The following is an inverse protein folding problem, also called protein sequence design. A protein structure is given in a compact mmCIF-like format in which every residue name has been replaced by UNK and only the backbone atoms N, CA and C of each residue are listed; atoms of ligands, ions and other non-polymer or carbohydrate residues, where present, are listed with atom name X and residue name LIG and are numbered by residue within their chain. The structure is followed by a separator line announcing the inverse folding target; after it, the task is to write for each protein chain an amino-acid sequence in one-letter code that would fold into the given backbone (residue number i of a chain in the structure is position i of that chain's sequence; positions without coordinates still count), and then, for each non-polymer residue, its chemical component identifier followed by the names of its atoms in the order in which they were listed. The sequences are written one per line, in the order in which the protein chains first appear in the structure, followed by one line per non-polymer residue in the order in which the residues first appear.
data_IF_776687501245
#
_entry.id   IF_776687501245
#
_cell.length_a   1.000
_cell.length_b   1.000
_cell.length_c   1.000
_cell.angle_alpha   90.00
_cell.angle_beta   90.00
_cell.angle_gamma   90.00
#
_symmetry.space_group_name_H-M   'P 1'
#
loop_
_entity.id
_entity.type
_entity.pdbx_description
1 polymer ?
#
# COMPACT_ATOMS: atom_id res chain seq x y z
N UNK A 1 -2.75 -11.52 25.51
CA UNK A 1 -3.49 -11.96 24.22
C UNK A 1 -2.66 -11.74 22.98
N UNK A 2 -1.96 -11.15 22.66
CA UNK A 2 -0.69 -10.66 21.40
C UNK A 2 -0.45 -11.90 20.87
N UNK A 3 0.17 -12.83 21.04
CA UNK A 3 0.59 -13.56 20.43
C UNK A 3 -0.47 -14.72 19.26
N UNK A 4 -1.71 -14.50 19.91
CA UNK A 4 -2.57 -15.26 18.79
C UNK A 4 -2.83 -14.49 17.44
N UNK A 5 -3.02 -13.21 17.79
CA UNK A 5 -3.22 -11.81 16.62
C UNK A 5 -2.30 -12.11 15.52
N UNK A 6 -1.33 -12.04 16.12
CA UNK A 6 -0.27 -11.88 14.78
C UNK A 6 0.36 -13.42 13.87
N UNK A 7 -0.26 -14.30 14.68
CA UNK A 7 -0.35 -15.49 14.17
C UNK A 7 -1.24 -15.68 12.96
N UNK A 8 -2.55 -15.43 13.54
CA UNK A 8 -3.90 -15.06 11.94
C UNK A 8 -3.46 -14.15 10.69
N UNK A 9 -2.83 -13.03 11.34
CA UNK A 9 -2.32 -12.22 10.06
C UNK A 9 -1.40 -12.99 9.33
N UNK A 10 0.01 -13.55 9.65
CA UNK A 10 0.79 -14.21 9.39
C UNK A 10 -0.17 -15.15 8.35
N UNK A 11 -0.67 -16.34 8.95
CA UNK A 11 -1.62 -17.07 8.18
C UNK A 11 -2.41 -16.85 6.77
N UNK A 12 -3.13 -15.10 7.30
CA UNK A 12 -3.85 -14.68 5.79
C UNK A 12 -3.07 -14.07 5.28
N UNK A 13 -1.84 -13.35 4.96
CA UNK A 13 -1.07 -13.26 4.05
C UNK A 13 -0.44 -14.31 3.56
N UNK A 14 0.06 -15.47 3.76
CA UNK A 14 0.58 -16.55 3.44
C UNK A 14 -0.36 -16.94 2.57
N UNK A 15 -1.50 -17.66 3.06
CA UNK A 15 -2.27 -17.97 1.84
C UNK A 15 -2.69 -17.18 0.71
N UNK A 16 -3.03 -15.77 0.71
CA UNK A 16 -2.95 -15.24 -0.45
C UNK A 16 -1.59 -14.95 -1.51
N UNK A 17 -0.38 -15.37 -0.22
CA UNK A 17 0.62 -14.92 -1.34
C UNK A 17 0.62 -16.42 -1.79
N UNK A 18 0.18 -17.37 -1.20
CA UNK A 18 0.33 -18.80 -1.77
C UNK A 18 -0.94 -19.29 -2.85
N UNK A 19 -2.28 -18.94 -2.94
CA UNK A 19 -3.10 -18.48 -4.08
C UNK A 19 -2.60 -17.72 -5.24
N UNK A 20 -2.10 -16.44 -5.28
CA UNK A 20 -1.31 -15.80 -5.82
C UNK A 20 -0.41 -16.66 -6.72
N UNK A 21 0.61 -16.84 -5.76
CA UNK A 21 1.66 -17.81 -6.36
C UNK A 21 1.03 -19.10 -7.68
N UNK A 22 0.30 -19.42 -6.81
CA UNK A 22 -0.84 -20.51 -7.60
C UNK A 22 -1.34 -20.72 -8.94
N UNK A 23 -1.81 -18.95 -9.13
CA UNK A 23 -2.16 -18.92 -10.00
C UNK A 23 -0.90 -18.45 -11.44
N UNK A 24 0.00 -18.03 -10.54
CA UNK A 24 1.29 -17.56 -11.52
C UNK A 24 1.68 -18.93 -11.57
N UNK A 25 1.78 -19.96 -10.82
CA UNK A 25 2.38 -20.75 -11.32
C UNK A 25 1.90 -21.94 -12.77
N UNK A 26 0.09 -21.53 -12.53
CA UNK A 26 -0.30 -22.40 -13.56
C UNK A 26 -0.53 -21.37 -15.11
N UNK A 27 -0.17 -20.27 -15.10
CA UNK A 27 0.00 -19.54 -16.08
C UNK A 27 1.36 -19.82 -17.00
N UNK A 28 2.50 -20.36 -15.94
CA UNK A 28 3.63 -20.21 -16.11
C UNK A 28 4.01 -21.49 -17.59
N UNK A 29 3.55 -22.67 -16.34
CA UNK A 29 3.24 -23.53 -16.98
C UNK A 29 3.20 -23.85 -18.19
N UNK A 30 1.35 -23.13 -18.65
CA UNK A 30 1.04 -23.20 -19.85
C UNK A 30 1.83 -22.62 -20.72
N UNK A 31 2.28 -20.96 -20.33
CA UNK A 31 3.37 -20.44 -21.07
C UNK A 31 4.55 -21.72 -21.66
N UNK A 32 5.06 -22.47 -20.46
CA UNK A 32 6.28 -23.15 -20.62
C UNK A 32 5.62 -24.45 -21.77
N UNK A 33 4.71 -25.04 -21.33
CA UNK A 33 4.47 -25.93 -22.06
C UNK A 33 3.60 -25.82 -24.03
N UNK A 34 3.18 -24.39 -23.94
CA UNK A 34 2.84 -23.76 -25.50
C UNK A 34 4.52 -23.65 -26.20
N UNK A 35 5.42 -22.74 -25.35
CA UNK A 35 6.70 -22.70 -25.96
C UNK A 35 7.49 -23.88 -26.47
N UNK A 36 7.79 -24.94 -25.41
CA UNK A 36 7.86 -26.20 -25.63
C UNK A 36 7.14 -27.06 -26.74
N UNK A 37 5.56 -27.00 -27.27
CA UNK A 37 5.15 -28.09 -28.11
C UNK A 37 5.94 -27.01 -29.21
N UNK A 38 5.53 -25.34 -29.57
CA UNK A 38 5.55 -24.64 -30.97
C UNK A 38 7.54 -25.08 -31.45
N UNK A 39 8.29 -24.77 -30.20
CA UNK A 39 10.03 -24.99 -30.75
C UNK A 39 10.34 -26.21 -30.78
N UNK A 40 9.44 -27.01 -30.20
CA UNK A 40 9.62 -28.58 -31.14
C UNK A 40 8.92 -29.42 -32.40
N UNK A 41 8.23 -28.61 -32.76
CA UNK A 41 7.36 -28.26 -33.80
C UNK A 41 7.85 -27.94 -34.74
N UNK A 42 8.31 -26.43 -34.66
CA UNK A 42 9.35 -26.00 -35.20
C UNK A 42 11.05 -26.23 -35.95
N UNK A 43 11.68 -26.61 -35.09
CA UNK A 43 11.98 -27.59 -35.12
C UNK A 43 12.39 -29.23 -36.00
N UNK A 44 11.38 -29.60 -36.01
CA UNK A 44 11.26 -31.19 -36.54
C UNK A 44 10.46 -30.28 -37.75
N UNK A 45 9.80 -29.51 -37.65
CA UNK A 45 9.39 -29.22 -39.48
C UNK A 45 10.48 -28.14 -40.11
N UNK A 46 11.60 -28.10 -39.25
CA UNK A 46 13.17 -27.44 -40.14
C UNK A 46 13.74 -29.19 -40.96
N UNK A 47 13.70 -30.00 -39.96
CA UNK A 47 14.16 -31.17 -39.94
C UNK A 47 13.80 -31.60 -41.35
N UNK A 48 12.35 -32.00 -41.23
CA UNK A 48 11.21 -32.28 -42.72
C UNK A 48 11.61 -31.69 -44.04
N UNK A 49 11.43 -30.29 -44.15
CA UNK A 49 12.01 -29.33 -44.76
C UNK A 49 13.27 -29.60 -45.63
N UNK A 50 14.32 -29.96 -44.59
CA UNK A 50 15.60 -29.94 -45.42
C UNK A 50 15.82 -31.66 -46.07
N UNK A 51 15.11 -32.45 -45.10
CA UNK A 51 15.06 -33.74 -45.54
C UNK A 51 14.38 -33.76 -47.24
N UNK A 52 13.22 -33.43 -47.57
CA UNK A 52 12.76 -33.48 -48.67
C UNK A 52 13.10 -32.55 -49.63
N UNK A 53 13.91 -31.50 -48.92
CA UNK A 53 14.83 -30.61 -50.37
C UNK A 53 15.99 -31.81 -50.57
N UNK A 54 16.64 -32.67 -49.47
CA UNK A 54 17.96 -33.57 -50.15
C UNK A 54 17.43 -34.52 -51.05
N UNK A 55 15.79 -35.08 -50.81
CA UNK A 55 15.40 -35.81 -51.48
C UNK A 55 14.84 -35.73 -53.01
N UNK A 56 14.51 -34.16 -53.04
CA UNK A 56 13.99 -33.26 -54.27
C UNK A 56 15.35 -33.10 -55.43
N UNK A 57 16.45 -32.78 -54.93
CA UNK A 57 17.54 -32.50 -55.55
C UNK A 57 18.37 -33.71 -56.25
N UNK A 58 18.67 -35.18 -54.83
CA UNK A 58 18.88 -36.42 -55.88
C UNK A 58 18.34 -36.74 -56.87
N UNK A 59 16.64 -36.41 -56.91
CA UNK A 59 15.91 -37.32 -57.81
C UNK A 59 16.51 -36.24 -59.23
N UNK A 60 17.01 -34.93 -59.28
CA UNK A 60 16.91 -33.75 -60.56
C UNK A 60 18.24 -34.26 -61.01
N UNK A 61 19.21 -35.10 -60.37
CA UNK A 61 20.69 -34.99 -61.17
C UNK A 61 20.48 -36.35 -62.25
N UNK A 62 20.92 -36.21 -63.51
CA UNK A 62 20.95 -36.77 -64.55
C UNK A 62 21.68 -38.11 -64.17
N UNK A 63 21.71 -39.32 -64.23
CA UNK A 63 22.77 -40.35 -63.90
C UNK A 63 23.96 -40.81 -64.59
N UNK A 64 24.92 -40.54 -63.65
CA UNK A 64 26.34 -40.84 -64.50
C UNK A 64 26.30 -41.29 -65.74
N UNK A 65 27.08 -40.65 -66.64
CA UNK A 65 26.90 -41.27 -68.11
C UNK A 65 27.59 -42.63 -68.32
N UNK A 66 27.21 -43.60 -68.92
CA UNK A 66 27.86 -44.72 -69.09
C UNK A 66 29.01 -45.13 -69.63
N UNK A 67 30.32 -44.83 -68.40
CA UNK A 67 31.84 -45.12 -68.37
C UNK A 67 32.49 -44.21 -67.45
N UNK A 68 32.49 -45.60 -66.71
CA UNK A 68 33.94 -45.96 -65.63
C UNK A 68 33.97 -44.47 -64.67
N UNK A 69 33.41 -44.08 -64.68
CA UNK A 69 33.47 -43.02 -63.23
C UNK A 69 33.04 -42.91 -61.71
N UNK A 70 33.56 -43.41 -60.90
CA UNK A 70 32.92 -43.48 -59.61
C UNK A 70 32.46 -42.25 -59.52
N UNK A 71 30.90 -42.38 -59.20
CA UNK A 71 30.01 -41.71 -58.01
C UNK A 71 30.40 -40.35 -57.26
N UNK A 72 31.54 -39.33 -57.94
CA UNK A 72 31.36 -38.50 -56.82
C UNK A 72 30.42 -37.64 -56.09
N UNK A 73 29.95 -37.78 -55.01
CA UNK A 73 29.17 -37.43 -54.24
C UNK A 73 29.10 -35.95 -54.37
N UNK A 74 28.44 -34.64 -54.56
CA UNK A 74 28.46 -33.52 -54.44
C UNK A 74 29.38 -33.28 -53.12
N UNK A 75 30.63 -32.67 -52.92
CA UNK A 75 30.83 -32.45 -51.76
C UNK A 75 30.09 -31.81 -50.76
N UNK A 76 29.80 -33.14 -49.86
CA UNK A 76 29.57 -32.36 -48.53
C UNK A 76 30.35 -32.05 -47.57
N UNK A 77 31.34 -32.13 -47.69
CA UNK A 77 32.17 -31.39 -46.73
C UNK A 77 31.36 -30.40 -45.45
N UNK A 78 32.40 -30.67 -44.49
CA UNK A 78 31.90 -30.29 -43.11
C UNK A 78 31.68 -28.79 -42.53
N UNK A 79 31.36 -27.86 -43.85
CA UNK A 79 31.31 -26.56 -43.62
C UNK A 79 29.70 -26.19 -43.71
N UNK A 80 28.96 -26.19 -42.67
CA UNK A 80 28.09 -25.65 -41.77
C UNK A 80 26.36 -26.67 -42.12
N UNK A 81 26.54 -28.06 -41.67
CA UNK A 81 24.98 -28.51 -41.05
C UNK A 81 24.87 -29.66 -40.58
N UNK A 82 24.04 -30.17 -40.19
CA UNK A 82 23.94 -32.04 -39.35
C UNK A 82 24.21 -32.82 -40.84
N UNK A 83 24.75 -33.62 -40.49
CA UNK A 83 25.27 -34.25 -41.19
C UNK A 83 23.87 -35.36 -42.46
N UNK A 84 23.80 -35.45 -43.70
CA UNK A 84 22.71 -36.13 -43.80
C UNK A 84 22.78 -37.29 -44.43
N UNK A 85 22.25 -38.20 -44.04
CA UNK A 85 22.30 -39.69 -44.04
C UNK A 85 21.61 -39.93 -45.83
N UNK A 86 22.33 -40.70 -46.41
CA UNK A 86 21.15 -41.12 -47.64
C UNK A 86 21.44 -42.70 -48.15
N UNK A 87 20.91 -43.39 -48.24
CA UNK A 87 20.67 -44.57 -48.56
C UNK A 87 20.06 -44.60 -50.15
N UNK A 88 20.27 -45.85 -50.90
CA UNK A 88 20.29 -46.29 -51.84
C UNK A 88 19.58 -47.20 -52.31
N UNK A 89 18.15 -47.88 -51.77
CA UNK A 89 17.82 -49.07 -52.28
C UNK A 89 17.65 -49.54 -53.63
N UNK A 90 18.73 -50.16 -54.31
CA UNK A 90 18.50 -50.92 -55.84
C UNK A 90 17.48 -51.82 -56.13
N UNK A 91 17.32 -52.16 -57.08
CA UNK A 91 16.27 -52.97 -57.66
C UNK A 91 16.39 -54.25 -57.01
N UNK A 92 17.68 -54.84 -57.48
CA UNK A 92 19.00 -56.49 -56.45
C UNK A 92 18.64 -55.94 -55.04
N UNK A 93 17.58 -55.14 -54.27
CA UNK A 93 18.05 -55.29 -52.90
C UNK A 93 19.08 -54.91 -52.39
N UNK A 94 20.32 -54.42 -52.83
CA UNK A 94 21.45 -53.78 -52.34
C UNK A 94 20.76 -52.49 -51.87
N UNK A 95 21.80 -52.19 -50.65
CA UNK A 95 21.72 -51.02 -49.89
C UNK A 95 23.11 -50.42 -50.20
N UNK A 96 23.71 -48.97 -50.91
CA UNK A 96 24.55 -47.84 -50.86
C UNK A 96 23.90 -47.09 -49.80
N UNK A 97 24.99 -46.91 -48.42
CA UNK A 97 24.67 -45.73 -47.61
C UNK A 97 25.63 -44.83 -47.65
N UNK A 98 25.74 -43.47 -47.69
CA UNK A 98 26.51 -42.52 -47.64
C UNK A 98 25.99 -41.52 -46.03
N UNK A 99 27.09 -41.77 -45.11
CA UNK A 99 28.20 -42.43 -45.06
C UNK A 99 28.26 -44.19 -45.00
N UNK A 100 29.32 -44.86 -45.67
CA UNK A 100 28.78 -45.51 -45.93
C UNK A 100 28.98 -46.77 -44.32
N UNK A 101 29.23 -46.14 -43.63
CA UNK A 101 28.99 -46.78 -42.31
C UNK A 101 27.51 -47.11 -41.90
N UNK A 102 26.36 -46.20 -42.09
CA UNK A 102 25.36 -46.17 -41.97
C UNK A 102 24.46 -47.30 -42.48
N UNK A 103 23.61 -47.63 -41.95
CA UNK A 103 22.87 -49.09 -41.47
C UNK A 103 21.60 -48.16 -41.91
N UNK A 104 20.90 -49.33 -42.60
CA UNK A 104 19.44 -48.97 -42.94
C UNK A 104 18.81 -50.56 -42.71
N UNK A 105 18.19 -50.46 -41.47
CA UNK A 105 17.46 -51.81 -40.89
C UNK A 105 15.98 -51.85 -42.51
N UNK A 106 16.02 -53.40 -42.29
CA UNK A 106 15.63 -54.00 -43.91
C UNK A 106 13.85 -52.91 -43.73
N UNK A 107 12.97 -52.86 -42.29
CA UNK A 107 11.67 -52.14 -42.02
C UNK A 107 11.39 -50.92 -42.98
N UNK A 108 12.62 -50.68 -43.31
CA UNK A 108 12.47 -49.17 -43.53
C UNK A 108 13.04 -48.86 -44.75
N UNK A 109 13.88 -49.45 -45.43
CA UNK A 109 14.24 -49.39 -47.04
C UNK A 109 12.98 -49.35 -48.09
N UNK A 110 11.33 -48.69 -47.56
CA UNK A 110 10.19 -48.71 -48.31
C UNK A 110 9.18 -47.69 -47.93
N UNK A 111 10.05 -46.94 -46.68
CA UNK A 111 9.81 -45.46 -46.46
C UNK A 111 9.54 -44.14 -47.43
N UNK A 112 8.32 -43.93 -47.51
CA UNK A 112 7.84 -42.92 -48.45
C UNK A 112 7.19 -41.77 -47.45
N UNK A 113 7.18 -41.85 -46.30
CA UNK A 113 6.71 -40.29 -45.78
C UNK A 113 7.58 -40.33 -44.34
N UNK A 114 7.56 -38.48 -44.04
CA UNK A 114 9.01 -38.17 -43.04
C UNK A 114 8.54 -39.16 -42.20
N UNK A 115 9.11 -39.96 -41.42
CA UNK A 115 8.92 -40.71 -39.89
C UNK A 115 10.26 -40.85 -39.14
N UNK A 116 10.30 -40.64 -37.79
CA UNK A 116 11.20 -40.37 -36.82
C UNK A 116 11.54 -42.10 -36.56
N UNK A 117 13.13 -42.58 -36.98
CA UNK A 117 13.49 -44.10 -36.56
C UNK A 117 13.78 -44.02 -35.47
N UNK A 118 14.79 -44.51 -34.54
CA UNK A 118 15.90 -45.14 -33.98
C UNK A 118 16.47 -46.12 -34.62
N UNK A 119 18.10 -45.75 -34.78
CA UNK A 119 19.11 -46.28 -35.40
C UNK A 119 20.08 -46.38 -34.89
N UNK A 120 20.78 -47.62 -34.16
CA UNK A 120 21.57 -47.76 -33.22
C UNK A 120 21.85 -47.07 -32.13
N UNK A 121 20.80 -46.71 -31.86
CA UNK A 121 20.32 -45.55 -30.78
C UNK A 121 20.17 -44.45 -30.62
N UNK A 122 20.13 -43.81 -32.41
CA UNK A 122 20.18 -42.54 -32.55
C UNK A 122 18.84 -42.27 -33.28
N UNK A 123 18.08 -41.46 -32.88
CA UNK A 123 16.88 -40.92 -33.21
C UNK A 123 17.27 -40.06 -34.62
N UNK A 124 16.78 -40.57 -35.89
CA UNK A 124 16.85 -40.20 -37.24
C UNK A 124 15.49 -39.90 -37.47
N UNK A 125 15.24 -38.77 -38.12
CA UNK A 125 14.16 -38.07 -38.95
C UNK A 125 14.56 -38.62 -40.80
N UNK A 126 13.91 -39.48 -40.94
CA UNK A 126 14.03 -40.31 -42.65
C UNK A 126 12.91 -40.36 -43.60
N UNK A 127 12.84 -39.69 -44.62
CA UNK A 127 11.73 -39.77 -45.62
C UNK A 127 12.27 -40.74 -46.71
N UNK A 128 11.63 -40.97 -47.80
CA UNK A 128 12.05 -41.57 -48.66
C UNK A 128 10.97 -41.46 -49.84
N UNK A 129 11.64 -41.81 -50.99
CA UNK A 129 11.12 -41.77 -52.23
C UNK A 129 11.52 -42.76 -53.38
N UNK A 130 10.51 -43.17 -54.49
CA UNK A 130 11.23 -43.69 -55.39
C UNK A 130 11.69 -43.28 -56.24
N UNK A 131 12.50 -43.86 -57.18
CA UNK A 131 13.02 -43.38 -58.06
C UNK A 131 13.16 -44.26 -59.20
N UNK A 132 13.73 -44.37 -60.58
CA UNK A 132 14.08 -44.68 -61.59
C UNK A 132 15.01 -45.97 -61.37
N UNK A 133 16.01 -46.18 -60.61
CA UNK A 133 16.97 -47.34 -60.44
C UNK A 133 16.33 -47.63 -58.70
N UNK A 134 15.45 -47.51 -58.65
CA UNK A 134 15.11 -48.18 -57.31
C UNK A 134 14.27 -47.48 -55.95
N UNK A 135 14.95 -47.35 -55.11
CA UNK A 135 14.28 -46.12 -53.84
C UNK A 135 15.43 -45.64 -52.95
N UNK A 136 15.23 -44.17 -52.88
CA UNK A 136 15.78 -43.30 -51.56
C UNK A 136 15.35 -42.75 -50.93
N UNK A 137 16.38 -43.26 -50.06
CA UNK A 137 15.62 -42.86 -48.39
C UNK A 137 17.04 -41.95 -47.80
N UNK A 138 16.42 -40.79 -47.44
CA UNK A 138 17.34 -39.55 -46.78
C UNK A 138 17.17 -39.55 -45.12
N UNK A 139 17.75 -39.70 -44.37
CA UNK A 139 17.91 -39.22 -42.96
C UNK A 139 18.73 -38.11 -42.44
N UNK A 140 17.90 -37.33 -41.21
CA UNK A 140 18.94 -36.31 -40.27
C UNK A 140 18.69 -36.86 -39.02
N UNK A 141 19.54 -36.70 -38.55
CA UNK A 141 19.79 -37.27 -36.68
C UNK A 141 18.93 -36.14 -36.20
N UNK A 142 18.13 -36.30 -35.45
CA UNK A 142 17.25 -35.58 -34.29
C UNK A 142 18.11 -34.87 -33.28
N UNK A 143 19.26 -35.22 -33.29
CA UNK A 143 20.02 -35.05 -31.94
C UNK A 143 19.94 -33.57 -31.76
N UNK A 144 20.11 -32.65 -32.75
CA UNK A 144 19.46 -30.88 -32.36
C UNK A 144 18.52 -30.50 -31.75
N UNK A 145 17.40 -31.32 -31.89
CA UNK A 145 15.64 -31.26 -31.65
C UNK A 145 16.35 -31.61 -30.15
N UNK A 146 16.74 -33.33 -29.69
CA UNK A 146 17.09 -33.63 -28.71
C UNK A 146 17.50 -32.83 -27.83
N UNK A 147 18.86 -32.05 -27.99
CA UNK A 147 19.75 -31.11 -26.89
C UNK A 147 18.99 -29.75 -27.18
N UNK A 148 17.92 -29.58 -28.08
CA UNK A 148 17.29 -27.81 -27.49
C UNK A 148 16.33 -28.30 -26.56
N UNK A 149 15.36 -29.51 -26.66
CA UNK A 149 14.55 -30.05 -25.71
C UNK A 149 15.03 -30.16 -24.17
N UNK A 150 16.19 -30.49 -24.09
CA UNK A 150 17.03 -30.85 -22.56
C UNK A 150 17.76 -29.65 -22.39
N UNK A 151 17.76 -28.37 -23.13
CA UNK A 151 18.36 -27.14 -22.71
C UNK A 151 17.35 -26.29 -22.06
N UNK A 152 15.76 -26.65 -23.23
CA UNK A 152 14.12 -26.23 -22.58
C UNK A 152 14.10 -26.53 -20.98
N UNK A 153 14.37 -27.77 -20.97
CA UNK A 153 14.11 -28.57 -19.91
C UNK A 153 14.71 -27.80 -17.99
N UNK A 154 15.91 -27.76 -18.55
CA UNK A 154 17.15 -27.60 -17.61
C UNK A 154 16.78 -25.99 -17.44
N UNK A 155 15.99 -25.28 -18.26
CA UNK A 155 16.23 -23.67 -18.12
C UNK A 155 14.86 -23.73 -17.23
N UNK A 156 13.54 -24.48 -17.47
CA UNK A 156 12.25 -24.26 -16.78
C UNK A 156 12.97 -24.98 -15.53
N UNK A 157 13.49 -25.81 -14.79
CA UNK A 157 13.65 -26.51 -13.84
C UNK A 157 14.42 -25.56 -13.06
N UNK A 158 15.39 -24.40 -13.63
CA UNK A 158 15.97 -23.50 -12.88
C UNK A 158 15.01 -21.97 -12.72
N UNK A 159 14.66 -21.54 -13.48
CA UNK A 159 13.93 -20.44 -13.85
C UNK A 159 12.30 -20.87 -13.26
N UNK A 160 11.36 -21.75 -13.26
CA UNK A 160 10.32 -21.35 -12.06
C UNK A 160 10.55 -21.68 -10.85
N UNK A 161 11.18 -22.39 -10.42
CA UNK A 161 11.11 -22.06 -8.52
C UNK A 161 11.76 -20.81 -8.68
N UNK A 162 13.02 -20.27 -8.94
CA UNK A 162 13.27 -18.76 -8.49
C UNK A 162 12.43 -17.73 -8.90
N UNK A 163 11.62 -17.70 -10.10
CA UNK A 163 9.90 -17.03 -10.18
C UNK A 163 9.38 -17.13 -9.34
N UNK A 164 8.89 -18.11 -9.13
CA UNK A 164 7.42 -18.97 -7.74
C UNK A 164 8.47 -18.24 -6.60
N UNK A 165 9.44 -18.43 -6.31
CA UNK A 165 10.20 -17.97 -4.92
C UNK A 165 9.82 -16.28 -4.65
N UNK A 166 10.59 -15.34 -6.11
CA UNK A 166 10.37 -14.17 -5.48
C UNK A 166 9.18 -13.27 -6.03
N UNK A 167 7.71 -14.25 -6.84
CA UNK A 167 6.22 -13.91 -6.52
C UNK A 167 6.13 -14.00 -5.08
N UNK A 168 6.40 -15.48 -4.61
CA UNK A 168 5.64 -15.81 -3.39
C UNK A 168 6.42 -14.79 -1.86
N UNK A 169 7.70 -14.07 -2.19
CA UNK A 169 8.52 -13.86 -1.20
C UNK A 169 7.65 -12.49 -1.21
N UNK A 170 7.62 -11.05 -2.39
CA UNK A 170 6.74 -10.36 -3.20
C UNK A 170 5.54 -10.36 -2.64
N UNK A 171 4.68 -11.13 -2.84
CA UNK A 171 3.40 -11.24 -2.37
C UNK A 171 3.21 -11.31 -0.66
N UNK A 172 4.13 -12.02 0.09
CA UNK A 172 3.88 -11.87 1.28
C UNK A 172 4.91 -10.49 2.15
N UNK A 173 5.64 -9.90 1.20
CA UNK A 173 6.04 -8.66 1.60
C UNK A 173 4.93 -7.57 1.06
N UNK A 174 4.16 -7.29 -0.07
CA UNK A 174 2.73 -6.73 0.01
C UNK A 174 2.06 -6.51 0.82
N UNK A 175 1.48 -8.17 1.17
CA UNK A 175 0.71 -8.09 2.19
C UNK A 175 0.94 -7.80 3.78
N UNK A 176 1.92 -7.89 4.26
CA UNK A 176 2.07 -7.45 5.49
C UNK A 176 1.90 -6.07 5.69
N UNK A 177 2.77 -5.17 4.59
CA UNK A 177 2.80 -3.79 4.42
C UNK A 177 1.01 -3.39 4.09
N UNK A 178 0.62 -4.12 3.47
CA UNK A 178 -0.91 -3.36 3.44
C UNK A 178 -1.95 -3.83 4.69
N UNK A 179 -1.21 -4.72 5.34
CA UNK A 179 -1.83 -5.25 6.78
C UNK A 179 -1.75 -4.40 7.82
N UNK A 180 -0.21 -3.63 7.57
CA UNK A 180 0.09 -3.18 8.70
C UNK A 180 -0.41 -1.41 9.72
N UNK A 181 -0.72 -0.69 8.66
CA UNK A 181 -1.86 0.39 8.72
C UNK A 181 -3.59 0.12 9.43
N UNK A 182 -3.82 -0.83 8.88
CA UNK A 182 -5.30 -1.70 9.40
C UNK A 182 -5.17 -2.35 10.93
N UNK A 183 -4.28 -2.87 11.11
CA UNK A 183 -3.95 -3.21 12.43
C UNK A 183 -3.19 -1.73 13.42
N UNK A 184 -2.69 -1.44 12.86
CA UNK A 184 -2.65 -0.12 13.51
C UNK A 184 -3.88 0.73 13.79
N UNK A 185 -4.45 1.01 13.28
CA UNK A 185 -5.92 1.77 13.06
C UNK A 185 -7.22 0.62 14.42
N UNK A 186 -6.96 -0.27 14.25
CA UNK A 186 -7.91 -1.73 15.07
C UNK A 186 -6.92 -0.95 16.44
N UNK A 187 -5.94 -1.08 16.58
CA UNK A 187 -5.32 -1.29 18.20
C UNK A 187 -5.77 0.25 18.65
N UNK A 188 -5.33 1.01 17.77
CA UNK A 188 -5.35 2.43 18.47
C UNK A 188 -6.93 2.47 18.64
N UNK A 189 -8.02 2.10 17.80
CA UNK A 189 -9.65 1.94 18.40
C UNK A 189 -9.84 0.98 19.89
N UNK A 190 -9.19 0.25 19.66
CA UNK A 190 -9.56 -0.85 21.10
C UNK A 190 -9.01 -0.17 22.23
N UNK A 191 -7.58 0.60 22.07
CA UNK A 191 -7.08 1.41 23.29
C UNK A 191 -7.91 2.45 24.01
N UNK A 192 -8.96 3.13 22.83
CA UNK A 192 -9.79 4.16 22.75
C UNK A 192 -10.72 3.73 23.58
N UNK A 193 -11.57 2.60 22.84
CA UNK A 193 -12.67 2.41 23.75
C UNK A 193 -12.27 1.58 25.41
N UNK A 194 -11.24 0.82 25.28
CA UNK A 194 -11.02 0.63 26.92
C UNK A 194 -10.54 1.78 27.56
N UNK A 195 -9.77 2.45 27.46
CA UNK A 195 -9.32 3.76 28.36
C UNK A 195 -10.91 4.26 28.32
N UNK A 196 -11.69 4.80 27.18
CA UNK A 196 -12.48 5.36 27.52
C UNK A 196 -14.11 4.80 28.60
N UNK A 197 -13.86 3.51 28.34
CA UNK A 197 -14.99 2.82 29.20
C UNK A 197 -14.21 3.03 30.82
N UNK A 198 -13.16 3.06 30.97
CA UNK A 198 -12.16 3.31 32.55
C UNK A 198 -12.58 4.73 33.16
N UNK A 199 -12.61 5.45 32.15
CA UNK A 199 -12.54 7.63 32.54
C UNK A 199 -14.40 7.82 32.73
N UNK A 200 -14.86 6.75 31.58
CA UNK A 200 -16.46 6.98 31.94
C UNK A 200 -16.78 6.03 33.45
N UNK A 201 -16.40 5.27 33.63
CA UNK A 201 -17.14 4.26 34.91
C UNK A 201 -16.57 5.21 35.90
N UNK A 202 -15.71 5.77 36.57
CA UNK A 202 -15.20 6.54 37.23
C UNK A 202 -16.08 7.48 37.85
N UNK A 203 -16.21 8.79 37.32
CA UNK A 203 -18.03 9.48 37.35
C UNK A 203 -19.00 9.14 37.28
N UNK A 204 -19.31 8.21 36.53
CA UNK A 204 -20.73 7.06 36.74
C UNK A 204 -21.02 6.58 38.36
N UNK A 205 -19.53 5.71 38.62
CA UNK A 205 -19.34 5.68 40.17
C UNK A 205 -19.91 6.59 41.13
N UNK A 206 -19.58 7.59 40.68
CA UNK A 206 -19.80 8.51 41.56
C UNK A 206 -21.45 9.49 41.98
N UNK A 207 -21.95 9.57 40.53
CA UNK A 207 -23.03 9.66 40.29
C UNK A 207 -24.19 8.89 40.90
N UNK A 208 -23.70 7.48 40.90
CA UNK A 208 -24.85 6.52 41.76
C UNK A 208 -24.24 6.37 42.86
N UNK A 209 -23.07 6.49 43.57
CA UNK A 209 -23.15 6.64 45.35
C UNK A 209 -23.63 7.90 45.81
N UNK A 210 -23.48 8.92 44.94
CA UNK A 210 -23.86 10.04 45.38
C UNK A 210 -25.66 9.71 45.66
N UNK A 211 -26.37 10.15 44.59
CA UNK A 211 -28.13 9.34 44.19
C UNK A 211 -28.09 8.08 45.17
N UNK A 212 -27.70 7.19 45.45
CA UNK A 212 -27.93 6.58 46.60
C UNK A 212 -27.70 6.67 47.84
N UNK A 213 -26.86 7.18 47.81
CA UNK A 213 -27.23 8.51 48.99
C UNK A 213 -28.34 8.99 49.67
N UNK A 214 -28.31 9.64 48.59
CA UNK A 214 -29.08 10.69 48.85
C UNK A 214 -31.00 9.89 49.07
N UNK A 215 -30.93 8.46 48.36
CA UNK A 215 -32.06 8.27 48.28
C UNK A 215 -32.57 7.22 49.48
N UNK A 216 -31.14 6.84 50.22
CA UNK A 216 -31.35 5.97 51.89
C UNK A 216 -31.75 6.47 52.72
N UNK A 217 -32.05 8.03 52.53
CA UNK A 217 -32.67 8.52 54.14
C UNK A 217 -32.73 10.02 53.25
N UNK A 218 -33.90 10.55 54.30
CA UNK A 218 -33.90 11.85 54.40
C UNK A 218 -32.70 13.01 55.29
N UNK A 219 -32.46 13.97 54.36
CA UNK A 219 -30.92 14.73 54.86
C UNK A 219 -31.94 16.39 54.59
N UNK A 220 -30.90 17.41 55.13
CA UNK A 220 -31.75 18.82 54.79
C UNK A 220 -31.39 19.19 53.40
N UNK A 221 -32.00 20.32 52.88
CA UNK A 221 -32.08 20.88 52.08
C UNK A 221 -30.59 21.28 51.10
N UNK A 222 -29.90 21.57 52.23
CA UNK A 222 -28.39 22.15 51.76
C UNK A 222 -27.66 20.83 51.78
N UNK A 223 -28.13 19.32 51.97
CA UNK A 223 -26.97 18.79 51.57
C UNK A 223 -27.23 18.42 50.80
N UNK A 224 -28.68 17.91 49.94
CA UNK A 224 -29.09 17.72 48.91
C UNK A 224 -28.78 18.86 47.69
N UNK A 225 -28.87 20.38 47.84
CA UNK A 225 -28.04 21.10 47.20
C UNK A 225 -26.79 20.88 46.61
N UNK A 226 -25.82 20.52 47.88
CA UNK A 226 -24.61 20.27 48.16
C UNK A 226 -24.07 18.85 46.85
N UNK A 227 -25.08 17.87 47.17
CA UNK A 227 -25.16 16.73 46.53
C UNK A 227 -25.70 16.45 44.87
N UNK A 228 -26.18 17.35 44.82
CA UNK A 228 -26.95 17.36 43.27
C UNK A 228 -25.76 18.33 42.96
N UNK A 229 -24.90 19.51 43.35
CA UNK A 229 -24.03 20.01 42.62
C UNK A 229 -22.89 18.97 42.37
N UNK A 230 -22.53 18.43 42.90
CA UNK A 230 -21.57 16.90 42.95
C UNK A 230 -21.78 16.22 41.59
N UNK A 231 -22.99 15.93 42.25
CA UNK A 231 -23.95 15.04 40.42
C UNK A 231 -23.99 16.22 39.24
N UNK A 232 -23.74 16.94 39.04
CA UNK A 232 -24.11 17.89 37.99
C UNK A 232 -22.65 17.94 37.71
N UNK A 233 -21.48 18.55 38.63
CA UNK A 233 -20.25 18.33 38.37
C UNK A 233 -20.00 17.30 37.27
N UNK A 234 -19.82 16.09 37.91
CA UNK A 234 -19.74 14.95 37.17
C UNK A 234 -20.14 14.40 35.82
N UNK A 235 -21.74 14.88 35.48
CA UNK A 235 -22.38 15.35 34.46
C UNK A 235 -22.11 15.89 33.82
N UNK A 236 -21.10 16.97 33.73
CA UNK A 236 -20.51 17.94 32.90
C UNK A 236 -19.19 17.45 32.26
N UNK A 237 -18.69 16.68 33.26
CA UNK A 237 -17.13 16.01 33.41
C UNK A 237 -17.46 14.97 31.90
N UNK A 238 -18.48 13.77 32.40
CA UNK A 238 -19.10 13.06 30.96
C UNK A 238 -19.07 13.30 29.72
N UNK A 239 -19.99 14.40 30.11
CA UNK A 239 -20.02 15.16 28.63
C UNK A 239 -18.83 15.62 27.69
N UNK A 240 -18.21 16.75 28.71
CA UNK A 240 -16.45 16.57 28.07
C UNK A 240 -15.79 15.72 27.71
N UNK A 241 -15.96 14.67 28.24
CA UNK A 241 -15.35 13.06 27.74
C UNK A 241 -15.94 12.72 26.34
N UNK A 242 -16.80 12.75 26.58
CA UNK A 242 -18.18 12.35 25.28
C UNK A 242 -17.77 13.20 23.74
N UNK A 243 -17.72 14.56 24.10
CA UNK A 243 -17.42 15.17 23.50
C UNK A 243 -16.21 14.92 22.81
N UNK A 244 -14.96 14.90 23.67
CA UNK A 244 -13.77 15.08 23.07
C UNK A 244 -13.39 13.60 22.69
N UNK A 245 -14.25 12.30 22.78
CA UNK A 245 -13.77 11.47 22.58
C UNK A 245 -14.68 11.15 21.39
N UNK A 246 -15.92 11.89 20.60
CA UNK A 246 -16.36 11.99 19.41
C UNK A 246 -15.64 12.36 18.51
N UNK A 247 -15.30 13.81 18.87
CA UNK A 247 -14.13 14.47 17.81
C UNK A 247 -13.14 13.72 17.34
N UNK A 248 -12.24 12.92 18.24
CA UNK A 248 -10.92 11.96 17.55
C UNK A 248 -11.66 11.05 17.04
N UNK A 249 -12.92 9.93 17.25
CA UNK A 249 -13.45 9.26 16.74
C UNK A 249 -13.54 9.68 14.80
N UNK A 250 -14.44 11.06 15.52
CA UNK A 250 -13.99 11.66 13.57
C UNK A 250 -12.96 12.27 12.71
N UNK A 251 -12.26 12.43 13.79
CA UNK A 251 -10.53 12.88 13.00
C UNK A 251 -10.14 11.65 12.78
N UNK A 252 -10.00 10.71 13.07
CA UNK A 252 -9.54 9.74 13.15
C UNK A 252 -10.38 9.12 11.44
N UNK A 253 -12.00 9.06 11.27
CA UNK A 253 -12.38 8.22 10.45
C UNK A 253 -12.21 9.63 9.02
N UNK A 254 -11.89 10.62 9.20
CA UNK A 254 -12.32 11.57 8.05
C UNK A 254 -11.12 11.62 7.29
N UNK A 255 -9.67 10.99 7.68
CA UNK A 255 -8.03 11.00 7.07
C UNK A 255 -7.89 13.01 6.02
N UNK A 256 -7.13 12.07 5.02
CA UNK A 256 -6.87 13.69 4.44
C UNK A 256 -7.96 14.88 4.25
N UNK A 257 -9.05 14.54 4.26
CA UNK A 257 -10.45 15.05 3.59
C UNK A 257 -11.12 16.33 4.34
N UNK A 258 -10.18 17.01 5.51
CA UNK A 258 -10.94 17.86 5.43
C UNK A 258 -10.37 19.46 4.63
N UNK A 259 -11.34 19.85 4.23
CA UNK A 259 -11.83 21.27 3.97
C UNK A 259 -10.25 22.54 4.33
N UNK A 260 -9.58 22.28 4.32
CA UNK A 260 -8.06 23.24 4.61
C UNK A 260 -8.40 24.69 3.84
N UNK A 261 -8.85 25.59 4.50
CA UNK A 261 -8.67 27.30 4.04
C UNK A 261 -8.09 28.08 4.79
N UNK A 262 -7.85 29.18 4.06
CA UNK A 262 -7.02 30.10 4.47
C UNK A 262 -7.50 31.05 5.61
N UNK A 263 -6.82 30.52 6.29
CA UNK A 263 -7.50 31.33 8.55
C UNK A 263 -6.15 32.19 8.64
N UNK A 264 -6.61 33.45 9.29
CA UNK A 264 -5.90 33.91 9.93
C UNK A 264 -6.50 34.20 11.50
N UNK A 265 -4.87 33.33 11.64
CA UNK A 265 -4.71 32.52 13.03
C UNK A 265 -4.31 33.95 13.95
N UNK A 266 -4.25 34.95 14.07
CA UNK A 266 -4.17 36.63 14.15
C UNK A 266 -5.57 36.22 15.26
N UNK A 267 -6.85 36.81 14.45
CA UNK A 267 -7.87 37.18 14.36
C UNK A 267 -8.35 36.03 15.22
N UNK A 268 -8.57 34.95 14.77
CA UNK A 268 -8.82 33.57 15.70
C UNK A 268 -7.94 33.40 17.16
N UNK A 269 -7.11 33.81 17.02
CA UNK A 269 -6.45 33.95 18.50
C UNK A 269 -7.39 34.78 19.61
N UNK A 270 -7.41 36.25 19.23
CA UNK A 270 -8.21 37.14 19.64
C UNK A 270 -9.78 36.80 20.03
N UNK A 271 -10.20 36.27 19.15
CA UNK A 271 -11.61 35.63 19.15
C UNK A 271 -11.94 34.19 20.18
N UNK A 272 -10.93 33.42 20.34
CA UNK A 272 -11.11 32.37 21.17
C UNK A 272 -10.46 32.72 22.03
N UNK A 273 -9.31 33.58 22.59
CA UNK A 273 -9.00 34.54 23.94
C UNK A 273 -10.29 35.18 24.48
N UNK A 274 -10.95 36.06 23.90
CA UNK A 274 -12.40 36.84 24.01
C UNK A 274 -13.09 35.73 24.84
N UNK A 275 -13.82 34.59 24.75
CA UNK A 275 -14.20 33.64 25.26
C UNK A 275 -13.71 33.18 26.86
N UNK A 276 -12.93 33.19 26.79
CA UNK A 276 -11.83 32.79 28.26
C UNK A 276 -11.81 34.03 28.81
N UNK A 277 -12.04 35.06 28.45
CA UNK A 277 -12.00 36.28 29.46
C UNK A 277 -12.77 36.40 30.73
N UNK A 278 -13.82 35.65 30.76
CA UNK A 278 -15.04 35.52 32.10
C UNK A 278 -14.35 33.78 32.52
N UNK A 279 -13.74 33.04 31.94
CA UNK A 279 -13.13 32.20 32.94
C UNK A 279 -11.86 32.58 33.52
N UNK A 280 -11.65 33.38 32.66
CA UNK A 280 -9.88 33.68 33.56
C UNK A 280 -10.34 34.59 34.57
N UNK A 281 -10.77 35.45 34.23
CA UNK A 281 -11.43 36.96 35.41
C UNK A 281 -11.74 35.68 36.97
N UNK A 282 -12.75 34.53 36.85
CA UNK A 282 -13.39 33.91 37.68
C UNK A 282 -12.46 33.04 38.58
N UNK A 283 -10.64 32.80 37.69
CA UNK A 283 -9.78 32.16 38.62
C UNK A 283 -9.20 33.20 39.13
N UNK A 284 -9.36 34.89 38.85
CA UNK A 284 -8.56 35.60 39.10
C UNK A 284 -7.31 35.99 38.17
N UNK A 285 -7.18 35.11 36.97
CA UNK A 285 -5.95 35.41 36.34
C UNK A 285 -5.94 36.56 35.00
N UNK A 286 -5.07 37.21 35.00
CA UNK A 286 -4.71 38.16 33.86
C UNK A 286 -4.62 37.71 32.57
N UNK A 287 -5.67 37.42 31.70
CA UNK A 287 -5.21 37.35 30.31
C UNK A 287 -5.18 38.20 29.31
N UNK A 288 -3.80 38.09 28.92
CA UNK A 288 -3.08 39.32 27.42
C UNK A 288 -2.94 38.76 26.17
N UNK A 289 -3.45 39.28 25.58
CA UNK A 289 -3.87 38.98 24.03
C UNK A 289 -2.56 39.73 22.98
N UNK A 290 -1.59 38.95 22.58
CA UNK A 290 -0.40 40.08 21.76
C UNK A 290 -0.40 39.32 20.34
N UNK A 291 -1.30 40.01 19.70
CA UNK A 291 -1.87 40.07 17.65
C UNK A 291 -0.99 41.30 17.58
N UNK A 292 -0.43 41.28 15.83
CA UNK A 292 -0.09 41.90 15.11
C UNK A 292 -0.90 42.46 14.43
N UNK A 293 -1.00 43.44 13.99
CA UNK A 293 -2.03 44.06 13.05
C UNK A 293 -1.96 43.64 11.34
N UNK A 294 -1.35 42.93 11.16
CA UNK A 294 -1.26 42.09 9.47
C UNK A 294 -1.40 40.70 9.68
N UNK A 295 -2.04 40.33 8.55
CA UNK A 295 -2.85 38.89 8.39
C UNK A 295 -1.75 37.89 9.00
N UNK A 296 -2.09 36.71 9.31
CA UNK A 296 -1.23 35.62 9.69
C UNK A 296 -2.02 34.53 9.30
N UNK A 297 -1.96 34.57 7.97
CA UNK A 297 -2.59 33.53 7.29
C UNK A 297 -1.69 32.31 7.05
N UNK A 298 -2.91 31.14 7.70
CA UNK A 298 -2.43 29.52 7.99
C UNK A 298 -3.58 28.78 7.25
N UNK A 299 -3.27 27.89 6.47
CA UNK A 299 -3.94 26.98 5.79
C UNK A 299 -4.48 25.81 6.45
N UNK A 300 -6.05 25.44 7.07
CA UNK A 300 -6.25 24.61 7.85
C UNK A 300 -8.07 24.88 8.13
N UNK A 301 -8.21 23.91 8.84
CA UNK A 301 -9.64 24.35 9.19
C UNK A 301 -10.04 25.09 10.19
N UNK A 302 -10.79 25.55 9.97
CA UNK A 302 -10.77 26.92 11.19
C UNK A 302 -11.41 26.66 12.47
N UNK A 303 -12.51 25.63 12.24
CA UNK A 303 -12.92 24.92 13.39
C UNK A 303 -11.54 23.92 14.29
N UNK A 304 -10.75 23.59 13.52
CA UNK A 304 -9.54 22.76 14.46
C UNK A 304 -8.84 23.55 15.00
N UNK A 305 -8.71 24.98 14.77
CA UNK A 305 -7.46 25.37 14.84
C UNK A 305 -7.86 26.31 16.22
N UNK A 306 -9.71 26.97 16.11
CA UNK A 306 -10.36 26.81 17.15
C UNK A 306 -10.39 25.92 18.65
N UNK A 307 -10.53 24.76 18.18
CA UNK A 307 -10.07 23.63 19.05
C UNK A 307 -9.30 23.18 19.93
N UNK A 308 -7.64 23.80 18.86
CA UNK A 308 -6.72 23.40 19.34
C UNK A 308 -6.50 24.65 20.37
N UNK A 309 -6.50 26.37 20.07
CA UNK A 309 -6.33 27.32 21.22
C UNK A 309 -7.79 27.14 22.30
N UNK A 310 -8.80 26.50 22.00
CA UNK A 310 -9.59 26.11 23.43
C UNK A 310 -8.42 25.35 24.22
N UNK A 311 -8.01 24.48 23.45
CA UNK A 311 -7.94 23.28 24.60
C UNK A 311 -6.65 24.12 25.26
N UNK A 312 -5.59 24.58 24.35
CA UNK A 312 -4.19 25.46 25.02
C UNK A 312 -4.72 26.44 26.31
N UNK A 313 -5.81 27.58 25.96
CA UNK A 313 -6.34 28.31 26.49
C UNK A 313 -7.13 27.62 27.78
N UNK A 314 -7.39 26.56 28.05
CA UNK A 314 -8.16 25.46 28.71
C UNK A 314 -7.42 25.26 29.94
N UNK A 315 -6.22 24.24 29.02
CA UNK A 315 -5.23 24.24 29.99
C UNK A 315 -4.15 25.61 31.07
N UNK A 316 -4.02 26.06 30.58
CA UNK A 316 -3.17 27.38 31.13
C UNK A 316 -4.00 28.55 32.12
N UNK A 317 -5.21 28.34 31.87
CA UNK A 317 -6.24 28.97 32.75
C UNK A 317 -6.76 28.20 33.71
N UNK A 318 -6.56 26.51 33.58
CA UNK A 318 -6.25 25.91 34.62
C UNK A 318 -5.24 25.56 35.57
N UNK A 319 -4.13 25.50 34.87
CA UNK A 319 -2.84 24.96 35.88
C UNK A 319 -2.42 26.44 36.57
N UNK A 320 -2.44 27.63 35.97
CA UNK A 320 -2.02 29.05 36.73
C UNK A 320 -3.16 29.54 37.74
N UNK A 321 -2.05 29.46 39.12
CA UNK A 321 -2.54 30.26 40.14
C UNK A 321 -3.31 31.08 40.02
N UNK A 322 -4.10 31.50 40.97
CA UNK A 322 -4.93 33.30 41.20
C UNK A 322 -4.07 34.15 41.37
N UNK A 323 -4.15 35.10 40.77
CA UNK A 323 -2.93 36.26 40.06
C UNK A 323 -2.00 36.20 39.59
N UNK A 324 -1.89 34.81 38.74
CA UNK A 324 -1.06 34.70 37.33
C UNK A 324 -1.57 35.38 36.44
N UNK A 325 -0.71 34.88 35.19
CA UNK A 325 -0.69 35.56 33.87
C UNK A 325 -0.98 34.45 32.80
N UNK A 326 -2.05 34.54 32.12
CA UNK A 326 -2.00 33.80 30.61
C UNK A 326 -2.11 34.56 29.72
N UNK A 327 -1.34 33.99 28.12
CA UNK A 327 -0.98 34.96 27.38
C UNK A 327 -1.63 34.59 26.32
N UNK A 328 -1.73 34.70 25.20
CA UNK A 328 -1.74 33.99 23.73
C UNK A 328 -1.04 35.10 22.71
N UNK A 329 -0.15 34.63 22.36
CA UNK A 329 0.44 35.31 20.90
C UNK A 329 0.42 34.64 19.85
N UNK A 330 0.54 35.60 18.43
CA UNK A 330 0.85 35.16 16.96
C UNK A 330 1.63 36.14 16.56
N UNK A 331 2.67 35.30 15.80
CA UNK A 331 3.49 35.99 15.31
C UNK A 331 4.00 35.84 14.02
N UNK A 332 5.07 35.89 12.80
CA UNK A 332 5.52 36.10 11.67
C UNK A 332 6.73 35.75 11.84
N UNK A 333 7.51 34.42 12.23
CA UNK A 333 9.04 33.95 12.33
C UNK A 333 9.35 33.20 11.34
N UNK A 334 10.63 33.70 10.75
CA UNK A 334 11.09 32.48 9.35
C UNK A 334 10.47 32.28 8.70
N UNK A 335 9.27 32.86 8.16
CA UNK A 335 8.29 32.12 7.07
C UNK A 335 7.40 31.44 7.82
N UNK A 336 7.30 31.60 8.63
CA UNK A 336 6.27 30.72 9.95
C UNK A 336 5.53 31.53 10.10
N UNK A 337 4.17 31.16 10.57
CA UNK A 337 3.29 31.49 11.80
C UNK A 337 3.35 30.98 12.62
N UNK A 338 3.15 31.59 13.98
CA UNK A 338 3.37 30.92 15.41
C UNK A 338 2.57 31.19 16.09
N UNK A 339 1.79 30.36 16.50
CA UNK A 339 0.39 30.97 17.92
C UNK A 339 1.08 30.08 19.19
N UNK A 340 1.19 30.88 19.95
CA UNK A 340 1.54 30.71 21.59
C UNK A 340 1.04 30.69 22.49
N UNK A 341 0.35 29.97 23.12
CA UNK A 341 -0.02 29.94 24.59
C UNK A 341 0.64 29.95 25.88
N UNK A 342 0.80 30.62 26.91
CA UNK A 342 1.73 30.81 27.89
C UNK A 342 1.29 30.83 29.23
N UNK A 343 1.63 30.25 30.15
CA UNK A 343 0.87 30.28 31.35
C UNK A 343 2.12 30.40 32.68
N UNK A 344 1.25 31.07 34.03
CA UNK A 344 2.17 30.87 34.91
C UNK A 344 2.15 29.90 36.04
N UNK A 345 1.46 28.95 35.47
CA UNK A 345 1.53 27.42 35.83
C UNK A 345 3.21 27.10 36.80
N UNK A 346 2.82 25.72 37.43
CA UNK A 346 4.03 24.68 37.34
C UNK A 346 5.04 24.62 36.30
N UNK A 347 4.71 25.03 35.16
CA UNK A 347 5.01 24.31 34.14
C UNK A 347 4.96 23.12 33.49
N UNK A 348 6.06 22.41 32.37
CA UNK A 348 5.87 21.04 31.95
C UNK A 348 7.49 20.24 32.40
N UNK A 349 8.14 19.56 33.15
CA UNK A 349 9.05 18.67 33.45
C UNK A 349 9.38 18.24 32.05
N UNK A 350 11.15 18.25 31.78
CA UNK A 350 11.37 17.99 30.44
C UNK A 350 10.90 16.31 29.95
N UNK A 351 11.25 15.74 31.24
CA UNK A 351 10.43 14.07 30.94
C UNK A 351 9.62 14.00 30.65
N UNK A 352 8.72 14.72 31.04
CA UNK A 352 6.96 14.59 30.91
C UNK A 352 6.64 15.37 29.13
N UNK A 353 7.22 15.70 28.56
CA UNK A 353 6.98 16.84 27.59
C UNK A 353 6.73 15.76 26.54
N UNK A 354 7.41 14.65 26.40
CA UNK A 354 7.34 13.42 25.18
C UNK A 354 5.73 12.91 25.10
N UNK A 355 5.11 12.77 26.59
CA UNK A 355 3.95 11.97 27.10
C UNK A 355 2.95 12.75 27.08
N UNK A 356 2.88 14.05 27.46
CA UNK A 356 1.62 15.36 27.74
C UNK A 356 0.86 15.19 26.28
N UNK A 357 1.37 14.29 24.92
CA UNK A 357 0.11 13.99 24.44
C UNK A 357 -0.34 12.56 24.46
N UNK A 358 0.25 11.96 25.15
CA UNK A 358 -0.77 10.38 25.23
C UNK A 358 -2.40 10.41 25.83
N UNK A 359 -3.08 9.76 25.23
CA UNK A 359 -4.60 10.64 25.85
C UNK A 359 -4.48 9.64 27.49
N UNK A 360 -5.11 10.56 27.66
CA UNK A 360 -5.14 10.23 29.07
C UNK A 360 -4.61 10.53 30.13
N UNK A 361 -3.01 10.70 29.69
CA UNK A 361 -1.79 11.04 30.41
C UNK A 361 -2.14 12.49 31.43
N UNK A 362 -1.29 12.56 32.42
CA UNK A 362 -1.42 13.58 33.40
C UNK A 362 0.07 13.83 34.13
N UNK A 363 0.51 14.62 33.76
CA UNK A 363 1.90 15.03 34.45
C UNK A 363 1.81 15.16 35.96
N UNK A 364 0.72 15.90 36.52
CA UNK A 364 0.25 15.87 37.96
C UNK A 364 -0.95 15.51 38.12
N UNK A 365 -1.31 14.60 39.32
CA UNK A 365 -2.68 14.50 39.96
C UNK A 365 -3.59 15.22 40.17
N UNK A 366 -3.46 16.44 40.53
CA UNK A 366 -4.44 17.19 40.88
C UNK A 366 -4.86 18.10 39.26
N UNK A 367 -6.20 18.66 39.28
CA UNK A 367 -6.77 19.22 38.23
C UNK A 367 -7.76 18.55 37.48
N UNK A 368 -9.31 18.86 37.76
CA UNK A 368 -10.16 17.68 37.04
C UNK A 368 -9.90 18.31 35.14
N UNK A 369 -9.45 17.39 34.83
CA UNK A 369 -9.67 16.91 33.15
C UNK A 369 -9.23 15.23 32.60
N UNK A 370 -9.99 15.16 31.86
CA UNK A 370 -9.57 13.71 31.41
C UNK A 370 -8.01 13.58 30.70
N UNK A 371 -7.31 14.20 30.66
CA UNK A 371 -5.96 14.00 29.91
C UNK A 371 -6.76 13.92 28.43
N UNK A 372 -7.29 14.33 27.63
CA UNK A 372 -7.40 14.07 26.27
C UNK A 372 -7.30 15.30 25.44
N UNK A 373 -7.25 16.59 26.07
CA UNK A 373 -7.10 17.90 25.50
C UNK A 373 -5.79 17.74 24.74
N UNK A 374 -4.65 17.88 25.35
CA UNK A 374 -3.71 17.87 24.36
C UNK A 374 -3.16 16.76 23.35
N UNK A 375 -3.99 15.62 23.73
CA UNK A 375 -3.97 14.31 22.54
C UNK A 375 -5.10 15.06 21.34
N UNK A 376 -5.99 15.51 21.61
CA UNK A 376 -6.75 16.39 20.63
C UNK A 376 -5.87 17.62 19.49
N UNK A 377 -5.27 18.39 20.67
CA UNK A 377 -4.24 19.38 20.17
C UNK A 377 -3.57 18.85 19.25
N UNK A 378 -2.50 17.72 19.95
CA UNK A 378 -1.65 17.43 18.56
C UNK A 378 -2.13 16.37 17.66
N UNK A 379 -3.28 15.57 18.00
CA UNK A 379 -3.86 15.70 16.44
C UNK A 379 -3.94 16.71 15.58
N UNK A 380 -4.51 17.25 15.75
CA UNK A 380 -4.82 18.76 14.94
C UNK A 380 -3.47 19.24 14.76
N UNK A 381 -2.50 19.42 15.25
CA UNK A 381 -1.34 19.58 14.82
C UNK A 381 -0.75 18.70 13.69
N UNK A 382 -0.89 17.94 14.10
CA UNK A 382 -0.10 16.63 12.53
C UNK A 382 -1.27 16.63 11.91
N UNK A 383 -2.44 16.77 11.75
CA UNK A 383 -3.33 16.82 10.64
C UNK A 383 -2.84 18.11 9.89
N UNK A 384 -2.85 19.10 10.35
CA UNK A 384 -2.49 20.51 9.85
C UNK A 384 -1.00 20.61 9.37
N UNK A 385 -0.31 19.46 9.29
CA UNK A 385 1.35 19.74 8.56
C UNK A 385 2.01 20.52 10.28
N UNK A 386 1.53 21.47 11.21
CA UNK A 386 2.13 21.91 12.16
C UNK A 386 2.82 21.23 12.96
N UNK A 387 4.12 22.18 13.89
CA UNK A 387 4.90 21.63 14.41
C UNK A 387 4.95 22.42 16.13
N UNK A 388 5.22 21.38 17.03
CA UNK A 388 5.21 21.81 18.46
C UNK A 388 6.43 22.29 18.70
N UNK A 389 6.26 23.51 19.67
CA UNK A 389 7.56 24.06 20.44
C UNK A 389 6.93 24.23 22.12
N UNK A 390 7.54 23.17 22.81
CA UNK A 390 7.40 23.25 24.19
C UNK A 390 8.56 23.90 25.48
N UNK A 391 8.63 25.05 26.29
CA UNK A 391 9.50 25.17 26.85
C UNK A 391 8.70 26.05 27.68
N UNK A 392 10.02 26.59 28.99
CA UNK A 392 9.22 26.97 30.13
C UNK A 392 8.90 29.08 29.08
N UNK A 393 7.90 29.47 30.20
CA UNK A 393 7.05 30.88 30.09
C UNK A 393 8.48 31.30 30.80
N UNK A 394 8.21 33.08 30.20
CA UNK A 394 8.92 33.96 31.01
C UNK A 394 8.36 34.44 32.39
N UNK A 395 7.19 34.18 32.53
CA UNK A 395 6.38 33.98 34.28
C UNK A 395 6.54 32.85 34.61
N UNK A 396 7.17 31.80 34.43
CA UNK A 396 7.86 30.47 35.42
C UNK A 396 6.86 29.60 35.41
N UNK A 397 6.00 29.38 34.15
CA UNK A 397 5.08 28.34 33.97
C UNK A 397 5.67 27.65 32.39
N UNK A 398 4.71 26.60 32.02
CA UNK A 398 4.91 26.75 30.38
C UNK A 398 4.40 27.40 29.05
N UNK A 399 5.23 27.35 28.00
CA UNK A 399 4.73 28.24 27.11
C UNK A 399 4.92 26.80 25.96
N UNK A 400 3.66 27.05 25.35
CA UNK A 400 3.37 25.81 24.62
C UNK A 400 3.04 26.77 22.60
N UNK A 401 3.80 26.63 22.26
CA UNK A 401 3.48 27.21 20.94
C UNK A 401 4.23 25.94 19.74
N UNK A 402 2.73 26.64 18.78
CA UNK A 402 2.39 25.73 17.44
C UNK A 402 2.91 26.53 16.25
N UNK A 403 3.64 26.43 15.20
CA UNK A 403 4.33 26.67 14.26
C UNK A 403 3.82 26.04 12.48
N UNK A 404 3.39 26.82 11.68
CA UNK A 404 2.75 26.55 10.56
C UNK A 404 3.11 27.12 9.12
N UNK A 405 3.52 26.62 8.17
CA UNK A 405 4.32 27.25 7.18
C UNK A 405 2.88 28.63 6.87
N UNK A 406 3.87 30.04 6.70
CA UNK A 406 2.87 31.18 6.45
C UNK A 406 2.42 30.82 4.97
N UNK A 407 1.15 30.60 4.58
CA UNK A 407 0.85 31.44 3.46
C UNK A 407 1.19 32.37 2.62
N UNK A 408 1.42 32.34 1.36
CA UNK A 408 1.35 33.34 0.54
C UNK A 408 0.33 34.12 0.43
N UNK A 409 0.03 35.73 0.46
CA UNK A 409 -0.84 36.24 -0.41
C UNK A 409 -1.99 35.12 -1.85
N UNK A 410 -0.86 35.30 -2.40
CA UNK A 410 -1.51 34.91 -3.39
C UNK A 410 -2.70 33.31 -3.54
N UNK A 411 -2.07 32.45 -2.05
CA UNK A 411 -2.68 31.63 -2.04
C UNK A 411 -4.25 31.85 -1.19
N UNK A 412 -4.44 32.58 -0.67
CA UNK A 412 -5.26 33.56 0.27
C UNK A 412 -6.98 33.46 -1.06
N UNK A 413 -6.44 33.91 -2.53
CA UNK A 413 -7.39 34.23 -3.50
C UNK A 413 -7.56 33.01 -4.42
N UNK A 414 -8.06 31.56 -3.99
CA UNK A 414 -8.85 30.56 -4.47
C UNK A 414 -10.02 31.13 -5.58
N UNK A 415 -9.99 30.55 -6.38
CA UNK A 415 -11.01 30.96 -7.58
C UNK A 415 -12.56 30.90 -7.05
N UNK A 416 -13.02 32.14 -7.27
CA UNK A 416 -14.10 32.13 -6.74
C UNK A 416 -15.36 30.94 -7.11
N UNK A 417 -15.71 30.31 -6.00
CA UNK A 417 -16.53 29.27 -6.80
C UNK A 417 -18.05 29.55 -7.62
N UNK A 418 -17.69 29.38 -9.15
CA UNK A 418 -18.25 29.89 -9.98
C UNK A 418 -20.06 29.41 -9.31
N UNK A 419 -20.30 29.90 -9.19
CA UNK A 419 -22.22 30.05 -8.62
C UNK A 419 -22.55 29.53 -9.86
N UNK A 420 -23.15 28.54 -10.46
CA UNK A 420 -23.73 27.85 -11.49
C UNK A 420 -25.23 29.04 -11.46
N UNK A 421 -24.64 29.81 -12.72
CA UNK A 421 -25.91 30.79 -13.12
C UNK A 421 -27.13 29.55 -13.54
N UNK A 422 -28.22 29.99 -12.82
CA UNK A 422 -29.18 29.11 -13.38
C UNK A 422 -30.25 30.32 -14.16
N UNK A 423 -29.83 29.48 -15.49
CA UNK A 423 -30.58 29.72 -16.67
C UNK A 423 -32.06 30.13 -16.95
N UNK A 424 -32.28 30.59 -17.61
CA UNK A 424 -33.91 31.51 -17.64
C UNK A 424 -35.07 30.97 -17.55
N UNK A 425 -36.04 30.46 -16.88
CA UNK A 425 -37.17 29.47 -16.93
C UNK A 425 -37.66 29.69 -17.86
N UNK A 426 -37.67 28.76 -18.34
CA UNK A 426 -39.06 28.72 -19.86
C UNK A 426 -39.99 28.74 -19.06
N UNK A 427 -40.81 29.18 -19.05
CA UNK A 427 -42.34 29.46 -19.95
C UNK A 427 -43.07 28.32 -20.27
N UNK A 428 -43.92 27.84 -19.82
CA UNK A 428 -44.72 27.15 -20.64
C UNK A 428 -45.68 27.63 -21.35
N UNK A 429 -45.94 27.43 -22.81
CA UNK A 429 -46.74 27.81 -23.79
C UNK A 429 -47.92 27.79 -23.76
N UNK A 430 -49.19 28.57 -23.68
CA UNK A 430 -50.23 28.47 -23.38
C UNK A 430 -51.15 27.20 -24.79
N UNK A 431 -51.63 25.54 -24.94
CA UNK A 431 -52.41 25.68 -25.92
C UNK A 431 -53.93 26.51 -26.82
N UNK A 432 -53.43 26.59 -27.50
CA UNK A 432 -53.91 26.90 -28.60
C UNK A 432 -55.15 25.81 -29.34
N UNK A 433 -56.30 25.95 -28.94
CA UNK A 433 -57.44 25.23 -29.51
C UNK A 433 -57.37 24.30 -30.61
#
# INVERSE_FOLDING_TARGET
MSGRQGTELRRVSIRVALAATGVVAIAYLAIAAAVFVIVTGDLTGQVDRRVADALARIGTQPGPPPGGGGFQPPDVGPRFGPTLLVWTVRNDGSVVSIPPEAGLPDEYRAVTGPRTVSIDGVDIRIQGRDTADGHVVVGQTMASVAQAQSTLVLAEIVIAPILLLVVFAGAVVIGRRAAAPIEAARRRQLELTADASHELRTPLSVIEAETGLALARDRDAAWYRETFGRVERESRRMRRLLDDLLWLARFDAAGDSHGAEPVDAGVLAAQTADRFRSVAQARGISLLVVVPPDPLIVVAPADWLDRLLGVLLDNACKYSPAGGRVSVSAARTGGRVELAVEDSGPGIPPEERGRIFDRFHRATGEGGGAGLGLAIGDAIVRGTGGRWRISASPTGGASMSVSWPAASRGEAAGPPSAVPESGPARTPGSPRS
#
